data_IF_557042683291
#
_entry.id   IF_557042683291
#
_cell.length_a   1.000
_cell.length_b   1.000
_cell.length_c   1.000
_cell.angle_alpha   90.00
_cell.angle_beta   90.00
_cell.angle_gamma   90.00
#
_symmetry.space_group_name_H-M   'P 1'
#
loop_
_entity.id
_entity.type
_entity.pdbx_description
1 polymer ?
#
# COMPACT_ATOMS: atom_id res chain seq x y z
N UNK A 1 9.26 -5.87 12.08
CA UNK A 1 9.51 -7.40 13.00
C UNK A 1 9.74 -8.46 11.74
N UNK A 2 9.11 -8.60 10.92
CA UNK A 2 9.35 -9.93 10.22
C UNK A 2 10.89 -10.24 9.72
N UNK A 3 10.93 -8.68 9.59
CA UNK A 3 12.66 -9.20 8.35
C UNK A 3 13.68 -9.24 9.82
N UNK A 4 13.30 -8.59 11.00
CA UNK A 4 14.42 -8.73 12.06
C UNK A 4 14.34 -10.20 12.19
N UNK A 5 13.30 -10.98 12.66
CA UNK A 5 13.68 -12.10 12.80
C UNK A 5 13.60 -13.29 12.12
N UNK A 6 13.36 -13.12 11.08
CA UNK A 6 13.84 -13.83 9.85
C UNK A 6 15.00 -13.85 9.42
N UNK A 7 15.27 -12.55 9.41
CA UNK A 7 16.74 -12.33 8.61
C UNK A 7 17.90 -11.97 9.21
N UNK A 8 17.74 -11.42 10.49
CA UNK A 8 18.71 -10.67 11.35
C UNK A 8 18.64 -11.60 12.60
N UNK A 9 17.54 -12.74 12.42
CA UNK A 9 17.60 -13.55 13.94
C UNK A 9 18.13 -13.17 15.28
N UNK A 10 17.12 -11.75 14.90
CA UNK A 10 16.65 -10.70 15.98
C UNK A 10 15.53 -11.64 17.14
N UNK A 11 15.65 -12.04 18.55
CA UNK A 11 14.88 -12.38 19.52
C UNK A 11 13.57 -11.91 19.85
N UNK A 12 12.49 -12.65 19.27
CA UNK A 12 10.84 -12.29 18.96
C UNK A 12 10.47 -11.72 19.72
N UNK A 13 10.86 -12.18 21.11
CA UNK A 13 10.30 -12.02 22.75
C UNK A 13 10.78 -10.41 23.25
N UNK A 14 11.78 -9.73 22.35
CA UNK A 14 12.19 -8.77 22.32
C UNK A 14 11.67 -7.63 21.62
N UNK A 15 10.55 -7.85 20.44
CA UNK A 15 10.21 -7.23 20.10
C UNK A 15 8.59 -7.06 20.00
N UNK A 16 8.65 -5.76 20.50
CA UNK A 16 6.85 -5.39 21.02
C UNK A 16 5.94 -4.28 19.62
N UNK A 17 5.03 -4.57 19.15
CA UNK A 17 4.13 -4.18 17.85
C UNK A 17 3.33 -3.10 19.05
N UNK A 18 3.04 -1.81 19.20
CA UNK A 18 2.14 -1.13 20.07
C UNK A 18 1.16 -0.49 18.98
N UNK A 19 -0.29 -0.95 19.12
CA UNK A 19 -1.37 -0.55 17.88
C UNK A 19 -2.31 0.59 19.31
N UNK A 20 -2.56 1.39 18.68
CA UNK A 20 -3.35 2.58 19.51
C UNK A 20 -5.29 2.02 19.19
N UNK A 21 -5.38 1.33 18.28
CA UNK A 21 -6.46 0.89 17.73
C UNK A 21 -6.55 -0.43 18.58
N UNK A 22 -8.02 -1.06 18.34
CA UNK A 22 -8.43 -2.55 19.33
C UNK A 22 -7.88 -3.46 17.87
N UNK A 23 -7.43 -3.06 16.40
CA UNK A 23 -7.52 -4.54 15.56
C UNK A 23 -6.53 -3.87 15.05
N UNK A 24 -5.25 -4.32 14.79
CA UNK A 24 -3.87 -4.15 14.37
C UNK A 24 -4.58 -4.41 12.29
N UNK A 25 -3.64 -3.76 11.59
CA UNK A 25 -3.70 -3.75 10.42
C UNK A 25 -3.95 -1.87 9.35
N UNK A 26 -4.03 -1.36 10.44
CA UNK A 26 -3.79 0.19 9.96
C UNK A 26 -5.21 0.01 9.37
N UNK A 27 -5.43 1.26 7.63
CA UNK A 27 -5.97 0.88 6.91
C UNK A 27 -6.37 -0.32 5.88
N UNK A 28 -6.14 -1.70 6.36
CA UNK A 28 -6.20 -3.06 5.93
C UNK A 28 -6.92 -3.93 7.12
N UNK A 29 -7.63 -2.79 8.50
CA UNK A 29 -7.75 -3.85 9.48
C UNK A 29 -9.05 -4.59 9.51
N UNK A 30 -9.35 -4.77 8.77
CA UNK A 30 -10.82 -5.26 7.99
C UNK A 30 -12.09 -4.70 9.08
N UNK A 31 -12.16 -3.60 9.51
CA UNK A 31 -13.04 -3.19 10.87
C UNK A 31 -14.58 -3.62 9.92
N UNK A 32 -15.28 -3.84 11.48
CA UNK A 32 -16.42 -4.22 11.19
C UNK A 32 -17.11 -5.28 11.76
N UNK A 33 -18.26 -6.06 11.22
CA UNK A 33 -18.79 -7.10 11.43
C UNK A 33 -20.33 -7.60 10.53
N UNK A 34 -20.49 -9.06 10.45
CA UNK A 34 -21.89 -9.38 9.47
C UNK A 34 -22.57 -8.75 10.07
N UNK A 35 -23.34 -8.52 10.90
CA UNK A 35 -24.27 -8.18 11.56
C UNK A 35 -24.51 -6.30 11.71
N UNK A 36 -22.72 -5.56 11.59
CA UNK A 36 -22.64 -4.20 11.56
C UNK A 36 -22.67 -4.11 9.59
N UNK A 37 -22.08 -4.27 9.51
CA UNK A 37 -21.70 -4.61 7.85
C UNK A 37 -20.04 -3.91 8.17
N UNK A 38 -19.22 -3.87 7.09
CA UNK A 38 -17.45 -3.73 7.13
C UNK A 38 -17.38 -2.45 6.49
N UNK A 39 -16.07 -1.92 7.15
CA UNK A 39 -15.52 -0.55 7.10
C UNK A 39 -14.18 -0.53 6.13
N UNK A 40 -14.48 -0.18 4.51
CA UNK A 40 -13.55 -0.51 3.72
C UNK A 40 -12.46 1.17 4.32
N UNK A 41 -11.60 1.14 4.88
CA UNK A 41 -10.48 2.20 5.19
C UNK A 41 -9.89 2.16 4.28
N UNK A 42 -9.31 1.54 3.52
CA UNK A 42 -8.43 1.44 2.30
C UNK A 42 -8.19 -0.51 1.79
N UNK A 43 -7.62 -0.09 0.78
CA UNK A 43 -6.61 -1.02 0.42
C UNK A 43 -5.54 -1.32 -0.26
N UNK A 44 -4.94 -2.40 -0.94
CA UNK A 44 -3.75 -2.15 -1.89
C UNK A 44 -4.23 -3.01 -2.95
N UNK A 45 -3.59 -2.18 -4.34
CA UNK A 45 -3.94 -3.30 -5.28
C UNK A 45 -2.65 -3.38 -5.66
N UNK A 46 -2.33 -4.71 -5.49
CA UNK A 46 -0.85 -5.66 -5.34
C UNK A 46 -0.78 -5.77 -7.20
N UNK A 47 0.18 -5.99 -7.72
CA UNK A 47 0.97 -6.40 -8.81
C UNK A 47 2.14 -7.36 -8.90
N UNK A 48 2.06 -8.52 -9.34
CA UNK A 48 3.08 -9.31 -9.53
C UNK A 48 4.79 -9.08 -9.90
N UNK A 49 4.86 -8.02 -10.82
CA UNK A 49 5.94 -7.55 -11.80
C UNK A 49 6.61 -6.33 -10.48
N UNK A 50 5.77 -5.74 -9.29
CA UNK A 50 6.69 -4.58 -8.77
C UNK A 50 6.35 -4.46 -7.61
N UNK A 51 6.27 -5.71 -6.57
CA UNK A 51 5.67 -5.77 -5.34
C UNK A 51 6.63 -7.14 -4.54
N UNK A 52 7.98 -6.57 -5.35
CA UNK A 52 9.38 -7.61 -4.97
C UNK A 52 9.44 -8.22 -3.42
N UNK A 53 9.20 -7.34 -2.54
CA UNK A 53 9.62 -7.34 -1.18
C UNK A 53 8.32 -7.90 -0.42
N UNK A 54 7.23 -7.33 -1.14
CA UNK A 54 5.65 -7.91 -0.15
C UNK A 54 5.68 -9.77 -0.50
N UNK A 55 6.41 -9.72 -2.26
CA UNK A 55 6.17 -11.50 -2.66
C UNK A 55 7.17 -12.36 -1.82
N UNK A 56 8.15 -11.82 -2.11
CA UNK A 56 9.49 -12.38 -1.21
C UNK A 56 9.49 -12.44 0.35
N UNK A 57 8.45 -11.80 1.00
CA UNK A 57 8.48 -11.87 2.37
C UNK A 57 7.04 -12.87 2.79
N UNK A 58 6.27 -12.75 1.83
CA UNK A 58 5.25 -13.45 2.19
C UNK A 58 5.30 -15.03 1.47
N UNK A 59 6.02 -15.50 1.15
CA UNK A 59 6.72 -17.36 0.44
C UNK A 59 7.44 -17.69 1.84
N UNK A 60 7.73 -16.83 2.77
CA UNK A 60 8.16 -17.81 3.59
C UNK A 60 7.00 -17.56 5.27
N UNK A 61 5.40 -16.81 4.70
CA UNK A 61 4.63 -17.17 5.77
C UNK A 61 3.80 -17.61 4.92
N UNK A 62 2.97 -18.53 5.98
CA UNK A 62 2.01 -19.68 6.30
C UNK A 62 0.84 -19.16 6.00
N UNK A 63 0.11 -19.39 4.39
CA UNK A 63 -1.52 -19.51 4.94
C UNK A 63 -2.25 -19.60 5.83
N UNK A 64 -3.21 -19.06 6.45
CA UNK A 64 -3.69 -19.52 7.38
C UNK A 64 -4.99 -20.56 7.29
N UNK A 65 -5.68 -20.59 5.78
CA UNK A 65 -6.47 -21.71 5.17
C UNK A 65 -6.07 -22.70 4.85
N UNK A 66 -5.05 -22.44 4.38
CA UNK A 66 -3.45 -23.62 3.30
C UNK A 66 -2.09 -23.39 3.66
N UNK A 67 -2.44 -23.96 5.08
CA UNK A 67 -0.65 -24.03 5.90
C UNK A 67 -0.01 -24.43 5.41
N UNK A 68 0.12 -25.56 4.34
CA UNK A 68 1.04 -25.87 3.40
C UNK A 68 1.48 -25.21 1.91
N UNK A 69 0.87 -23.96 1.91
CA UNK A 69 1.19 -22.95 0.92
C UNK A 69 1.73 -22.08 1.77
N UNK A 70 2.58 -20.76 1.24
CA UNK A 70 2.81 -19.54 1.43
C UNK A 70 1.60 -18.57 0.99
N UNK A 71 1.49 -17.65 1.98
CA UNK A 71 0.81 -16.27 1.26
C UNK A 71 0.63 -15.60 -0.05
N UNK A 72 1.75 -15.77 -0.27
CA UNK A 72 2.06 -15.46 -2.03
C UNK A 72 1.66 -16.63 -2.53
N UNK A 73 2.02 -17.78 -2.47
CA UNK A 73 1.25 -19.02 -3.12
C UNK A 73 0.09 -18.61 -3.54
N UNK A 74 -0.92 -19.02 -2.20
CA UNK A 74 -2.23 -18.87 -1.95
C UNK A 74 -3.20 -17.22 -3.20
N UNK A 75 -2.45 -15.98 -2.75
CA UNK A 75 -2.73 -15.04 -3.98
C UNK A 75 -2.57 -15.73 -4.89
N UNK A 76 -1.69 -15.72 -5.38
CA UNK A 76 -1.02 -16.06 -6.72
C UNK A 76 -2.01 -17.29 -7.60
N UNK A 77 -2.26 -18.05 -6.88
CA UNK A 77 -2.82 -19.35 -7.37
C UNK A 77 -4.41 -18.99 -7.29
N UNK A 78 -4.85 -18.18 -6.52
CA UNK A 78 -6.00 -17.32 -6.68
C UNK A 78 -6.04 -16.47 -7.91
N UNK A 79 -5.73 -15.12 -7.78
CA UNK A 79 -5.59 -14.42 -8.95
C UNK A 79 -5.40 -15.22 -10.56
N UNK A 80 -4.37 -16.32 -10.81
CA UNK A 80 -4.00 -16.43 -11.92
C UNK A 80 -5.92 -17.65 -12.30
N UNK A 81 -6.10 -17.83 -11.56
CA UNK A 81 -7.70 -18.72 -11.44
C UNK A 81 -8.95 -17.63 -11.76
N UNK A 82 -8.78 -16.65 -11.29
CA UNK A 82 -10.03 -15.46 -11.26
C UNK A 82 -8.99 -14.25 -11.90
N UNK A 83 -8.81 -14.14 -12.77
CA UNK A 83 -8.03 -12.75 -12.91
C UNK A 83 -8.77 -11.58 -12.90
N UNK A 84 -8.30 -10.33 -13.23
CA UNK A 84 -9.07 -9.19 -12.78
C UNK A 84 -9.19 -8.54 -14.33
N UNK A 85 -10.31 -8.33 -14.34
CA UNK A 85 -11.22 -7.86 -15.59
C UNK A 85 -12.31 -6.66 -15.39
N UNK A 86 -11.37 -5.44 -15.50
CA UNK A 86 -12.95 -4.43 -15.24
C UNK A 86 -13.32 -4.24 -16.67
N UNK A 87 -14.96 -4.05 -16.77
CA UNK A 87 -15.51 -3.83 -17.91
C UNK A 87 -15.77 -2.93 -18.07
N UNK A 88 -16.09 -1.82 -16.75
CA UNK A 88 -16.00 -0.47 -17.20
C UNK A 88 -15.36 0.01 -15.96
N UNK A 89 -14.24 1.39 -16.97
CA UNK A 89 -13.52 2.01 -15.82
C UNK A 89 -13.81 3.28 -16.01
N UNK A 90 -14.56 4.00 -17.11
CA UNK A 90 -15.27 5.36 -16.76
C UNK A 90 -16.61 5.25 -16.96
N UNK A 91 -17.49 6.01 -16.50
CA UNK A 91 -18.78 6.21 -16.77
C UNK A 91 -18.88 7.49 -16.80
N UNK A 92 -19.11 8.35 -17.87
CA UNK A 92 -20.08 9.52 -18.17
C UNK A 92 -21.69 10.08 -17.02
N UNK A 93 -21.78 10.91 -16.81
CA UNK A 93 -23.01 11.58 -16.71
C UNK A 93 -24.34 11.42 -16.75
N UNK A 94 -24.53 10.62 -17.99
CA UNK A 94 -25.49 9.77 -18.44
C UNK A 94 -25.59 8.59 -18.29
N UNK A 95 -24.89 7.90 -17.02
CA UNK A 95 -24.52 6.68 -17.01
C UNK A 95 -24.14 5.74 -17.86
N UNK A 96 -23.42 6.12 -19.10
CA UNK A 96 -22.88 5.33 -20.23
C UNK A 96 -21.42 4.93 -19.98
N UNK A 97 -21.13 3.71 -20.35
CA UNK A 97 -20.09 3.25 -20.14
C UNK A 97 -18.98 3.78 -21.25
N UNK A 98 -17.52 4.53 -21.00
CA UNK A 98 -16.90 5.72 -22.02
C UNK A 98 -16.15 4.35 -22.37
N UNK A 99 -15.86 4.55 -23.95
CA UNK A 99 -14.86 4.11 -24.27
C UNK A 99 -12.72 4.74 -23.91
N UNK A 100 -11.95 3.78 -23.34
CA UNK A 100 -10.73 3.83 -22.50
C UNK A 100 -9.93 3.26 -23.16
N UNK A 101 -10.02 2.72 -24.71
CA UNK A 101 -8.85 2.20 -25.28
C UNK A 101 -8.36 3.34 -25.69
N UNK A 102 -8.45 4.61 -25.66
CA UNK A 102 -7.67 5.36 -25.75
C UNK A 102 -7.46 5.93 -24.97
N UNK A 103 -6.37 6.96 -24.26
CA UNK A 103 -5.90 7.35 -23.31
C UNK A 103 -5.71 8.94 -23.37
N UNK A 104 -6.14 9.75 -24.45
CA UNK A 104 -6.69 10.60 -25.19
C UNK A 104 -5.47 11.71 -25.27
N UNK A 105 -4.26 11.56 -24.83
CA UNK A 105 -3.16 12.14 -25.10
C UNK A 105 -3.04 12.86 -26.67
N UNK A 106 -2.80 14.23 -26.30
CA UNK A 106 -2.41 15.19 -27.94
C UNK A 106 -0.31 15.39 -27.37
N UNK A 107 -0.17 15.85 -28.81
CA UNK A 107 1.39 15.72 -28.66
C UNK A 107 2.09 16.28 -27.47
N UNK A 108 1.43 17.38 -26.90
CA UNK A 108 1.92 18.51 -26.00
C UNK A 108 1.80 17.06 -25.08
N UNK A 109 0.74 16.93 -24.63
CA UNK A 109 1.19 15.45 -23.61
C UNK A 109 2.19 14.46 -23.39
N UNK A 110 2.38 13.94 -24.42
CA UNK A 110 3.26 13.25 -24.78
C UNK A 110 4.47 13.42 -24.56
N UNK A 111 4.90 14.69 -25.30
CA UNK A 111 6.10 15.72 -24.75
C UNK A 111 6.12 16.28 -23.51
N UNK A 112 5.31 16.17 -22.70
CA UNK A 112 5.11 17.11 -21.30
C UNK A 112 5.69 14.91 -19.87
N UNK A 113 4.92 14.13 -20.81
CA UNK A 113 5.11 12.85 -20.55
C UNK A 113 6.34 12.47 -20.45
N UNK A 114 7.01 12.34 -21.62
CA UNK A 114 7.99 12.07 -21.89
C UNK A 114 9.46 12.92 -20.99
N UNK A 115 9.29 13.92 -20.79
CA UNK A 115 10.01 15.27 -20.50
C UNK A 115 10.01 14.67 -18.84
N UNK A 116 8.80 14.48 -18.38
CA UNK A 116 8.87 14.43 -16.81
C UNK A 116 9.49 13.08 -16.47
N UNK A 117 9.17 12.00 -17.46
CA UNK A 117 9.82 10.64 -17.03
C UNK A 117 11.30 11.02 -17.15
N UNK A 118 11.91 11.56 -18.06
CA UNK A 118 13.54 12.20 -17.92
C UNK A 118 14.07 12.52 -17.10
N UNK A 119 13.26 13.53 -16.33
CA UNK A 119 13.55 14.39 -15.58
C UNK A 119 14.11 14.01 -14.32
N UNK A 120 15.43 14.33 -13.79
CA UNK A 120 16.04 14.20 -12.55
C UNK A 120 15.26 14.83 -11.07
N UNK A 121 14.90 14.05 -10.35
CA UNK A 121 13.75 13.94 -9.13
C UNK A 121 14.20 14.95 -8.75
N UNK A 122 15.46 16.23 -8.28
CA UNK A 122 15.86 16.86 -7.57
C UNK A 122 14.92 18.58 -8.48
N UNK A 123 14.85 18.11 -10.17
CA UNK A 123 14.36 19.30 -10.47
C UNK A 123 12.46 19.40 -10.17
N UNK A 124 12.01 18.19 -9.50
CA UNK A 124 10.54 18.48 -9.61
C UNK A 124 9.80 18.71 -8.12
N UNK A 125 11.21 18.95 -7.23
CA UNK A 125 10.61 19.46 -5.68
C UNK A 125 10.12 20.57 -5.97
N UNK A 126 9.32 20.50 -5.04
CA UNK A 126 8.23 21.17 -4.65
C UNK A 126 6.90 21.76 -5.78
N UNK A 127 7.44 21.14 -6.76
CA UNK A 127 6.28 20.86 -7.99
C UNK A 127 4.96 20.20 -7.74
N UNK A 128 4.10 20.73 -8.54
CA UNK A 128 2.66 20.08 -8.14
C UNK A 128 2.26 19.63 -9.91
N UNK A 129 1.60 18.29 -10.26
CA UNK A 129 0.92 17.98 -11.38
C UNK A 129 0.50 19.18 -12.32
N UNK A 130 0.01 20.22 -11.81
CA UNK A 130 -0.63 20.79 -12.08
C UNK A 130 0.53 22.30 -12.85
N UNK A 131 1.71 22.03 -12.20
CA UNK A 131 2.41 23.33 -12.46
C UNK A 131 3.45 22.83 -14.09
N UNK A 132 3.05 21.37 -14.15
CA UNK A 132 3.69 20.65 -15.11
C UNK A 132 2.93 20.54 -16.75
N UNK A 133 1.37 20.10 -16.40
CA UNK A 133 1.06 19.63 -17.55
C UNK A 133 0.03 20.74 -17.79
N UNK A 134 -0.33 20.73 -19.23
CA UNK A 134 -1.68 21.83 -19.65
C UNK A 134 -2.62 21.52 -19.42
N UNK A 135 -3.66 22.47 -19.06
CA UNK A 135 -5.24 21.88 -19.08
C UNK A 135 -5.79 20.78 -19.85
N UNK A 136 -5.54 20.56 -20.95
CA UNK A 136 -6.37 18.91 -22.01
C UNK A 136 -5.63 18.05 -21.29
N UNK A 137 -4.62 18.11 -20.38
CA UNK A 137 -4.07 16.75 -19.79
C UNK A 137 -5.41 15.78 -18.81
N UNK A 138 -5.54 17.26 -18.45
CA UNK A 138 -6.52 16.71 -17.06
C UNK A 138 -8.06 16.64 -17.76
N UNK A 139 -8.38 16.47 -18.73
CA UNK A 139 -9.51 16.02 -19.23
C UNK A 139 -9.36 14.77 -20.19
N UNK A 140 -7.96 13.92 -20.23
CA UNK A 140 -8.14 12.64 -20.43
C UNK A 140 -8.52 11.87 -20.20
N UNK A 141 -8.84 10.79 -20.90
CA UNK A 141 -9.15 9.31 -20.28
C UNK A 141 -8.14 8.87 -19.45
N UNK A 142 -6.79 8.75 -19.79
CA UNK A 142 -5.74 8.63 -18.87
C UNK A 142 -5.61 9.24 -17.56
N UNK A 143 -5.64 10.64 -17.61
CA UNK A 143 -5.77 11.35 -16.01
C UNK A 143 -7.32 10.92 -15.62
N UNK A 144 -8.06 10.54 -15.80
CA UNK A 144 -9.74 10.15 -15.16
C UNK A 144 -9.08 8.69 -14.64
N UNK A 145 -8.78 7.86 -15.38
CA UNK A 145 -8.31 6.53 -15.11
C UNK A 145 -7.25 6.33 -13.94
N UNK A 146 -6.50 7.61 -13.94
CA UNK A 146 -5.07 7.07 -13.12
C UNK A 146 -5.50 7.84 -11.91
N UNK A 147 -6.43 9.04 -11.65
CA UNK A 147 -6.99 9.59 -10.20
C UNK A 147 -7.37 9.27 -9.57
N UNK A 148 -8.31 8.12 -10.43
CA UNK A 148 -9.21 7.56 -9.43
C UNK A 148 -9.03 6.10 -9.30
N UNK A 149 -7.48 5.77 -9.67
CA UNK A 149 -6.96 4.17 -9.09
C UNK A 149 -5.94 4.71 -8.13
N UNK A 150 -5.13 5.84 -8.45
CA UNK A 150 -4.46 6.20 -7.12
C UNK A 150 -4.24 7.63 -6.25
N UNK A 151 -5.83 7.89 -6.43
CA UNK A 151 -6.08 9.15 -5.89
C UNK A 151 -5.31 10.27 -5.85
N UNK A 152 -4.77 10.52 -6.80
CA UNK A 152 -4.10 12.01 -7.42
C UNK A 152 -4.94 13.44 -7.48
N UNK A 153 -4.47 14.35 -7.17
CA UNK A 153 -5.54 15.18 -7.53
C UNK A 153 -4.40 16.37 -7.69
N UNK A 154 -4.54 17.34 -9.26
CA UNK A 154 -3.74 18.10 -9.68
C UNK A 154 -3.06 18.75 -9.01
N UNK A 155 -3.53 18.84 -7.69
CA UNK A 155 -2.39 20.01 -6.82
C UNK A 155 -1.33 18.70 -5.71
N UNK A 156 -1.52 17.18 -5.90
CA UNK A 156 -0.84 16.45 -5.62
C UNK A 156 0.79 16.53 -6.41
N UNK A 157 1.92 16.12 -5.60
CA UNK A 157 3.66 16.32 -5.75
C UNK A 157 3.69 15.51 -6.94
N UNK A 158 4.32 16.35 -7.67
CA UNK A 158 4.64 15.76 -9.28
C UNK A 158 6.04 15.22 -9.10
N UNK A 159 6.57 14.98 -7.73
CA UNK A 159 7.46 13.94 -7.20
C UNK A 159 6.40 12.97 -6.96
N UNK A 160 6.28 12.51 -6.32
CA UNK A 160 5.29 11.33 -6.67
C UNK A 160 4.26 10.71 -7.55
N UNK A 161 3.87 11.74 -8.26
CA UNK A 161 3.39 11.26 -9.61
C UNK A 161 4.42 10.36 -10.80
N UNK A 162 5.70 10.94 -10.81
CA UNK A 162 6.45 10.47 -11.36
C UNK A 162 6.62 9.22 -11.02
N UNK A 163 7.22 8.90 -9.71
CA UNK A 163 7.51 7.91 -8.85
C UNK A 163 6.31 6.34 -9.07
N UNK A 164 5.36 6.84 -9.39
CA UNK A 164 3.61 6.35 -9.65
C UNK A 164 4.08 5.98 -11.28
N UNK A 165 4.41 6.65 -11.71
CA UNK A 165 4.57 6.57 -13.18
C UNK A 165 5.64 5.81 -13.91
N UNK A 166 6.95 5.63 -13.11
CA UNK A 166 7.71 4.39 -13.13
C UNK A 166 7.63 3.60 -13.07
N UNK A 167 7.13 3.08 -11.65
CA UNK A 167 6.69 2.09 -10.81
C UNK A 167 5.26 1.28 -11.69
N UNK A 168 4.45 1.89 -12.20
CA UNK A 168 3.46 1.54 -12.67
C UNK A 168 3.57 1.26 -14.40
N UNK A 169 4.48 1.57 -14.93
CA UNK A 169 4.93 1.86 -16.20
C UNK A 169 4.17 0.54 -17.30
N UNK A 170 4.06 -0.58 -16.81
CA UNK A 170 3.50 -1.90 -17.28
C UNK A 170 2.29 -1.98 -16.80
N UNK A 171 1.61 -1.23 -16.34
CA UNK A 171 -0.29 -1.37 -16.31
C UNK A 171 -0.31 -0.44 -17.49
N UNK A 172 0.47 0.57 -17.99
CA UNK A 172 -0.10 1.48 -19.06
C UNK A 172 -1.36 0.80 -19.91
N UNK A 173 -0.18 -0.66 -20.94
CA UNK A 173 -0.79 -0.96 -21.76
C UNK A 173 -2.54 -2.02 -21.38
N UNK A 174 -2.53 -1.93 -20.33
CA UNK A 174 -3.96 -2.65 -19.60
C UNK A 174 -4.70 -1.91 -18.63
N UNK A 175 -4.34 -0.76 -18.62
CA UNK A 175 -4.87 0.08 -17.53
C UNK A 175 -6.09 0.45 -17.78
N UNK A 176 -6.80 0.07 -18.70
CA UNK A 176 -8.74 -0.47 -18.83
C UNK A 176 -8.92 -1.08 -18.45
N UNK A 177 -7.98 -2.69 -19.02
CA UNK A 177 -9.00 -3.37 -17.84
C UNK A 177 -8.06 -3.61 -16.35
N UNK A 178 -7.59 -3.33 -15.96
CA UNK A 178 -6.69 -3.25 -14.81
C UNK A 178 -6.43 -4.68 -14.22
N UNK A 179 -5.83 -5.48 -15.61
CA UNK A 179 -5.59 -6.96 -15.71
C UNK A 179 -4.31 -7.55 -14.88
N UNK A 180 -3.57 -6.30 -14.95
CA UNK A 180 -2.29 -6.53 -14.08
C UNK A 180 -2.52 -6.47 -12.46
N UNK A 181 -3.48 -6.12 -12.02
CA UNK A 181 -3.92 -6.18 -10.87
C UNK A 181 -4.06 -7.43 -9.91
N UNK A 182 -3.44 -7.83 -9.08
CA UNK A 182 -2.96 -9.09 -8.55
C UNK A 182 -4.27 -9.32 -6.99
N UNK A 183 -5.39 -9.44 -6.81
CA UNK A 183 -6.62 -9.42 -5.85
C UNK A 183 -5.93 -10.56 -4.81
N UNK A 184 -6.42 -10.21 -3.60
CA UNK A 184 -6.25 -11.73 -2.78
C UNK A 184 -7.47 -12.40 -2.52
N UNK A 185 -7.79 -13.56 -2.64
CA UNK A 185 -8.89 -14.36 -2.18
C UNK A 185 -9.95 -14.05 -0.59
N UNK A 186 -9.33 -13.08 0.02
CA UNK A 186 -10.13 -12.36 1.26
C UNK A 186 -9.98 -11.56 1.53
N UNK A 187 -10.55 -10.64 2.14
CA UNK A 187 -9.90 -9.05 2.58
C UNK A 187 -8.55 -9.20 2.74
N UNK A 188 -7.79 -7.81 3.22
CA UNK A 188 -6.39 -8.02 2.96
C UNK A 188 -6.39 -7.59 4.35
N UNK A 189 -7.30 -7.59 5.14
CA UNK A 189 -6.65 -8.21 6.65
C UNK A 189 -6.82 -9.98 6.70
N UNK A 190 -7.88 -10.89 6.51
CA UNK A 190 -7.25 -11.75 6.33
C UNK A 190 -6.47 -12.32 5.53
N UNK A 191 -6.46 -12.34 4.18
CA UNK A 191 -5.61 -12.85 3.74
C UNK A 191 -3.44 -12.34 3.71
N UNK A 192 -3.71 -11.18 4.61
CA UNK A 192 -2.70 -10.35 4.64
C UNK A 192 -2.15 -10.48 6.29
N UNK A 193 -2.83 -9.94 6.96
CA UNK A 193 -2.14 -8.92 8.34
C UNK A 193 -2.45 -9.95 9.47
N UNK A 194 -3.50 -11.25 9.23
CA UNK A 194 -3.45 -12.25 10.20
C UNK A 194 -2.33 -13.42 9.83
N UNK A 195 -1.92 -13.43 8.84
CA UNK A 195 -1.22 -14.64 8.70
C UNK A 195 0.06 -13.92 9.09
N UNK A 196 0.65 -12.79 8.70
CA UNK A 196 2.09 -11.83 9.29
C UNK A 196 1.63 -11.87 10.76
N UNK A 197 0.82 -11.76 11.36
CA UNK A 197 0.60 -11.41 12.79
C UNK A 197 0.82 -12.95 13.13
N UNK A 198 0.07 -14.24 12.64
CA UNK A 198 0.40 -15.20 13.18
C UNK A 198 2.08 -16.11 13.29
N UNK A 199 2.75 -15.29 12.09
CA UNK A 199 3.81 -15.92 11.74
C UNK A 199 4.76 -14.75 12.94
N UNK A 200 4.24 -13.56 13.25
CA UNK A 200 5.38 -13.33 14.97
C UNK A 200 5.14 -13.74 15.68
N UNK A 201 3.51 -13.65 16.17
CA UNK A 201 3.37 -14.32 17.53
C UNK A 201 4.09 -15.46 17.45
N UNK A 202 4.43 -16.71 16.34
CA UNK A 202 4.77 -18.08 16.69
C UNK A 202 6.30 -17.57 17.46
N UNK A 203 6.88 -16.90 16.78
CA UNK A 203 7.99 -16.19 16.62
C UNK A 203 8.69 -15.41 17.61
N UNK A 204 7.80 -15.30 18.98
CA UNK A 204 7.34 -14.92 20.16
C UNK A 204 7.23 -13.00 20.15
N UNK A 205 6.91 -12.86 19.08
CA UNK A 205 6.51 -11.07 19.18
C UNK A 205 5.45 -10.86 19.61
N UNK A 206 4.96 -9.69 20.52
CA UNK A 206 4.18 -9.59 21.09
C UNK A 206 3.34 -8.12 20.72
N UNK A 207 1.87 -7.92 20.81
CA UNK A 207 1.42 -7.38 20.04
C UNK A 207 0.18 -6.85 21.15
N UNK A 208 -0.09 -5.68 21.27
CA UNK A 208 -0.69 -4.67 22.33
C UNK A 208 -1.23 -3.76 21.66
N UNK A 209 -2.61 -4.41 21.57
CA UNK A 209 -3.99 -3.26 21.01
C UNK A 209 -4.26 -2.53 22.08
N UNK A 210 -4.96 -0.68 21.78
CA UNK A 210 -5.50 0.25 22.55
C UNK A 210 -4.27 1.09 23.40
N UNK A 211 -3.31 0.91 22.57
CA UNK A 211 -1.76 1.64 23.58
C UNK A 211 -1.55 2.69 22.19
N UNK A 212 -1.70 3.56 22.76
CA UNK A 212 -1.45 5.17 22.01
C UNK A 212 -0.24 5.70 23.00
N UNK A 213 0.86 5.80 22.23
CA UNK A 213 2.49 6.44 22.39
C UNK A 213 2.01 7.62 22.03
N UNK A 214 2.30 8.31 23.60
CA UNK A 214 2.24 9.66 23.35
C UNK A 214 3.48 10.60 23.14
N UNK A 215 4.73 10.31 23.66
CA UNK A 215 5.80 10.16 23.94
C UNK A 215 7.03 9.69 23.63
N UNK A 216 8.21 9.91 23.62
CA UNK A 216 9.12 9.12 23.78
C UNK A 216 10.23 10.24 24.61
N UNK A 217 11.17 9.31 25.18
CA UNK A 217 12.36 10.60 26.85
C UNK A 217 13.58 9.65 25.50
N UNK A 218 14.50 10.53 24.95
CA UNK A 218 15.54 10.02 24.62
C UNK A 218 17.05 10.14 25.46
N UNK A 219 17.89 9.60 25.98
CA UNK A 219 19.20 9.85 26.62
C UNK A 219 19.91 10.86 26.29
N UNK A 220 20.24 12.03 27.03
CA UNK A 220 21.07 12.76 26.72
C UNK A 220 22.75 12.43 26.26
N UNK A 221 22.82 13.07 24.41
CA UNK A 221 23.83 12.89 23.85
C UNK A 221 24.07 13.33 22.54
N UNK A 222 25.01 12.46 22.00
CA UNK A 222 24.71 12.37 20.54
C UNK A 222 23.90 11.37 19.86
N UNK A 223 23.89 10.35 20.51
CA UNK A 223 22.87 9.36 20.04
C UNK A 223 21.82 9.04 20.48
N UNK A 224 21.09 9.14 19.41
CA UNK A 224 19.29 9.11 19.64
C UNK A 224 19.24 7.56 20.14
N UNK A 225 19.25 7.13 21.83
CA UNK A 225 18.85 6.31 22.50
C UNK A 225 17.75 6.38 23.13
N UNK A 226 16.33 5.70 23.01
CA UNK A 226 15.41 6.01 23.04
C UNK A 226 15.43 5.47 24.84
N UNK A 227 15.03 5.78 25.73
CA UNK A 227 14.96 5.56 27.38
C UNK A 227 13.52 5.04 28.27
N UNK A 228 12.67 5.83 27.92
CA UNK A 228 11.15 5.69 27.86
C UNK A 228 9.84 5.72 26.52
N UNK A 229 9.37 5.26 27.31
CA UNK A 229 7.96 5.48 25.64
C UNK A 229 6.55 5.96 27.11
N UNK A 230 6.07 6.75 26.65
CA UNK A 230 4.89 7.47 27.25
C UNK A 230 3.57 7.21 26.50
N UNK A 231 2.06 6.71 27.32
CA UNK A 231 1.34 6.63 26.68
C UNK A 231 -0.13 7.34 27.49
N UNK A 232 -1.60 7.29 26.59
CA UNK A 232 -2.38 8.22 26.86
C UNK A 232 -2.77 7.76 28.24
N UNK A 233 -2.76 6.91 28.52
CA UNK A 233 -3.51 6.51 29.72
C UNK A 233 -2.62 7.00 30.97
N UNK A 234 -1.27 7.72 31.11
CA UNK A 234 -0.57 8.50 31.67
C UNK A 234 1.17 7.20 32.40
N UNK A 235 0.86 5.89 32.02
CA UNK A 235 1.57 5.37 31.76
C UNK A 235 2.55 5.64 31.41
N UNK A 236 4.34 4.73 31.67
CA UNK A 236 5.47 4.93 30.82
C UNK A 236 6.10 3.67 31.02
N UNK A 237 6.88 3.10 29.91
CA UNK A 237 7.72 1.87 30.19
C UNK A 237 9.04 2.55 29.96
N UNK A 238 9.98 1.78 30.82
CA UNK A 238 11.42 2.27 30.71
C UNK A 238 11.94 1.18 29.63
N UNK A 239 13.26 1.68 28.91
CA UNK A 239 13.35 1.12 28.21
C UNK A 239 15.16 0.29 28.53
N UNK A 240 15.20 0.76 29.48
CA UNK A 240 16.87 0.79 30.00
C UNK A 240 16.69 -0.63 30.94
N UNK A 241 16.01 -1.52 30.52
CA UNK A 241 15.74 -2.73 31.53
C UNK A 241 15.51 -3.85 30.62
#
# INVERSE_FOLDING_TARGET
AAYLVRDANFDGHNIHILESMDVLGGSNDGAGSVQQGFVCRGGRMLNEETYENFWELFRSIPSLEQPQRSVTEEILNFDHAHPTCAHARLIDKDAKILDVRSMGFDNADRLAMTKLLLTPEERLDNMTIEDWFGPHFFETNFWYMWQTTFAFQKWSSLFEFRRYMNRMIFEFPRIETLEGVTRTPYNQYESVILPLKAYLETNGVRFETGRTVTDIDFAPGEALTATALHFSDGCAVDLRE
#
